data_IF_925190960402
#
_entry.id   IF_925190960402
#
_cell.length_a   1.000
_cell.length_b   1.000
_cell.length_c   1.000
_cell.angle_alpha   90.00
_cell.angle_beta   90.00
_cell.angle_gamma   90.00
#
_symmetry.space_group_name_H-M   'P 1'
#
loop_
_entity.id
_entity.type
_entity.pdbx_description
1 polymer ?
#
# COMPACT_ATOMS: atom_id res chain seq x y z
N UNK A 1 -19.63 4.52 -9.31
CA UNK A 1 -18.59 3.43 -9.40
C UNK A 1 -17.74 2.70 -8.41
N UNK A 2 -17.79 1.98 -7.37
CA UNK A 2 -17.54 1.11 -6.64
C UNK A 2 -16.45 0.73 -7.37
N UNK A 3 -15.27 1.13 -7.39
CA UNK A 3 -14.23 0.84 -7.69
C UNK A 3 -13.89 -0.13 -7.05
N UNK A 4 -13.68 -1.29 -7.43
CA UNK A 4 -13.09 -3.16 -6.39
C UNK A 4 -11.59 -2.64 -6.19
N UNK A 5 -11.18 -2.56 -4.43
CA UNK A 5 -9.74 -2.27 -3.77
C UNK A 5 -8.61 -3.12 -5.19
N UNK A 6 -8.03 -2.39 -5.13
CA UNK A 6 -6.78 -2.76 -6.14
C UNK A 6 -6.12 -4.04 -5.61
N UNK A 7 -5.76 -3.82 -4.52
CA UNK A 7 -5.24 -5.21 -3.29
C UNK A 7 -6.29 -5.70 -2.24
N UNK A 8 -6.22 -7.40 -2.40
CA UNK A 8 -6.90 -7.39 -0.73
C UNK A 8 -6.03 -7.92 0.34
N UNK A 9 -6.95 -8.17 1.28
CA UNK A 9 -6.34 -8.08 2.60
C UNK A 9 -4.97 -9.53 3.01
N UNK A 10 -4.10 -9.60 3.36
CA UNK A 10 -3.52 -10.29 3.25
C UNK A 10 -2.59 -10.40 2.24
N UNK A 11 -2.92 -9.52 0.59
CA UNK A 11 -2.63 -10.28 -0.28
C UNK A 11 -0.83 -9.43 -0.24
N UNK A 12 0.21 -10.15 -1.11
CA UNK A 12 1.77 -10.08 -0.81
C UNK A 12 2.01 -9.28 -2.39
N UNK A 13 2.62 -8.27 -1.89
CA UNK A 13 2.68 -6.46 -2.88
C UNK A 13 4.34 -6.36 -2.82
N UNK A 14 4.79 -5.66 -3.66
CA UNK A 14 5.44 -4.71 -3.51
C UNK A 14 5.36 -3.54 -3.19
N UNK A 15 6.49 -3.10 -2.56
CA UNK A 15 6.66 -1.62 -2.30
C UNK A 15 7.33 -0.64 -2.76
N UNK A 16 7.07 0.47 -3.53
CA UNK A 16 8.74 0.95 -4.43
C UNK A 16 8.80 2.20 -3.77
N UNK A 17 10.17 1.95 -3.05
CA UNK A 17 11.05 2.94 -2.74
C UNK A 17 11.54 4.15 -2.99
N UNK A 18 11.52 5.26 -2.79
CA UNK A 18 11.92 6.65 -3.44
C UNK A 18 13.57 6.56 -3.92
N UNK A 19 14.25 5.13 -3.32
CA UNK A 19 15.77 4.70 -3.58
C UNK A 19 15.19 3.80 -5.10
N UNK A 20 14.36 3.67 -5.69
CA UNK A 20 14.27 3.23 -6.70
C UNK A 20 13.96 1.45 -6.37
N UNK A 21 14.49 1.16 -5.19
CA UNK A 21 14.76 -0.28 -5.02
C UNK A 21 13.15 -0.82 -3.97
N UNK A 22 12.60 -2.27 -4.18
CA UNK A 22 11.17 -1.77 -4.23
C UNK A 22 11.70 -3.24 -2.39
N UNK A 23 10.59 -3.12 -1.95
CA UNK A 23 10.94 -4.01 -0.62
C UNK A 23 9.56 -4.95 -0.67
N UNK A 24 9.42 -6.07 -0.27
CA UNK A 24 8.14 -7.24 0.08
C UNK A 24 7.39 -6.47 1.27
N UNK A 25 6.43 -6.80 1.03
CA UNK A 25 4.95 -6.02 1.75
C UNK A 25 3.68 -7.19 1.78
N UNK A 26 3.16 -7.32 3.12
CA UNK A 26 1.43 -7.61 2.88
C UNK A 26 0.64 -6.34 3.15
N UNK A 27 -0.26 -6.33 2.14
CA UNK A 27 -1.32 -5.63 2.38
C UNK A 27 -2.07 -5.85 3.43
N UNK A 28 -2.68 -4.46 4.24
CA UNK A 28 -4.06 -4.45 5.44
C UNK A 28 -5.32 -3.87 4.71
N UNK A 29 -4.84 -2.81 4.10
CA UNK A 29 -5.94 -1.91 3.63
C UNK A 29 -5.81 -0.89 3.14
N UNK A 30 -7.13 0.00 2.94
CA UNK A 30 -7.29 1.43 1.94
C UNK A 30 -6.90 2.25 3.10
N UNK A 31 -6.20 3.45 2.88
CA UNK A 31 -6.41 4.89 3.98
C UNK A 31 -7.29 5.85 2.85
N UNK A 32 -8.65 5.66 3.09
CA UNK A 32 -9.75 5.75 2.17
C UNK A 32 -10.11 7.59 2.94
N UNK A 33 -9.17 7.76 3.86
CA UNK A 33 -9.53 9.21 4.59
C UNK A 33 -8.77 10.63 3.45
N UNK A 34 -7.47 10.10 3.38
CA UNK A 34 -6.40 10.57 2.25
C UNK A 34 -7.40 11.69 1.69
N UNK A 35 -7.89 10.61 0.80
CA UNK A 35 -8.71 11.73 -0.92
C UNK A 35 -9.67 12.67 -0.82
N UNK A 36 -10.41 12.60 0.82
CA UNK A 36 -11.18 13.29 1.22
C UNK A 36 -10.64 14.91 1.38
N UNK A 37 -9.70 14.38 1.58
CA UNK A 37 -8.97 16.24 1.62
C UNK A 37 -7.85 16.29 0.96
N UNK A 38 -8.12 15.72 -0.47
CA UNK A 38 -7.34 16.04 -1.68
C UNK A 38 -5.92 15.67 -1.81
N UNK A 39 -5.42 14.78 -0.45
CA UNK A 39 -4.11 14.17 -0.98
C UNK A 39 -4.37 12.93 -1.94
N UNK A 40 -3.38 11.97 -2.01
CA UNK A 40 -2.70 10.61 -2.95
C UNK A 40 -3.93 9.72 -1.99
N UNK A 41 -4.40 8.26 -2.58
CA UNK A 41 -4.55 7.41 -2.54
C UNK A 41 -2.88 7.02 -1.53
N UNK A 42 -3.55 6.18 -0.01
CA UNK A 42 -2.96 5.77 0.76
C UNK A 42 -3.46 4.14 1.24
N UNK A 43 -2.74 3.42 1.46
CA UNK A 43 -2.61 2.11 2.18
C UNK A 43 -1.76 1.89 2.64
N UNK A 44 -2.59 0.93 3.74
CA UNK A 44 -1.55 0.16 4.91
C UNK A 44 -0.43 -1.01 4.22
N UNK A 45 0.51 -1.57 4.49
CA UNK A 45 0.87 -2.51 4.62
C UNK A 45 1.68 -3.33 5.72
N UNK A 46 2.48 -4.02 5.94
CA UNK A 46 3.03 -4.56 6.79
C UNK A 46 4.69 -5.28 6.42
N UNK A 47 5.43 -4.87 6.49
CA UNK A 47 7.01 -5.34 6.40
C UNK A 47 7.29 -7.00 6.89
N UNK A 48 7.63 -7.79 5.85
CA UNK A 48 7.38 -9.02 6.99
C UNK A 48 8.69 -9.20 7.48
N UNK A 49 9.73 -8.90 6.89
CA UNK A 49 10.75 -9.19 7.43
C UNK A 49 11.08 -8.71 8.80
N UNK A 50 10.65 -7.05 9.48
CA UNK A 50 11.05 -6.31 10.39
C UNK A 50 9.90 -6.18 11.12
N UNK A 51 7.98 -6.68 11.11
CA UNK A 51 7.19 -6.42 10.86
C UNK A 51 6.65 -5.21 11.51
N UNK A 52 7.21 -4.42 10.71
CA UNK A 52 6.25 -3.23 11.22
C UNK A 52 5.16 -2.19 9.94
N UNK A 53 4.59 -1.69 10.41
CA UNK A 53 3.56 -1.34 9.18
C UNK A 53 3.97 -0.05 8.94
N UNK A 54 3.54 0.34 7.58
CA UNK A 54 3.80 1.49 7.18
C UNK A 54 2.20 1.98 6.17
N UNK A 55 2.02 3.26 6.34
CA UNK A 55 1.23 4.13 5.42
C UNK A 55 2.43 4.68 4.00
N UNK A 56 1.79 4.40 3.22
CA UNK A 56 2.04 4.48 2.05
C UNK A 56 1.25 5.11 0.60
N UNK A 57 1.98 5.29 -0.21
CA UNK A 57 1.06 6.21 -1.48
C UNK A 57 0.95 4.55 -2.12
N UNK A 58 -0.54 4.47 -2.80
CA UNK A 58 -1.35 3.85 -3.15
C UNK A 58 0.05 3.32 -4.57
N UNK A 59 0.15 4.49 -5.19
CA UNK A 59 0.90 4.55 -6.42
C UNK A 59 2.07 3.96 -6.46
N UNK A 60 2.94 3.76 -5.67
CA UNK A 60 3.98 3.23 -5.44
C UNK A 60 3.84 1.72 -4.67
N UNK A 61 2.56 0.99 -4.91
CA UNK A 61 2.25 0.00 -4.44
C UNK A 61 1.96 -1.37 -6.08
N UNK A 62 3.02 -2.33 -6.07
CA UNK A 62 2.10 -3.28 -7.00
C UNK A 62 2.11 -4.70 -6.66
N UNK A 63 0.97 -5.19 -7.26
CA UNK A 63 0.93 -6.85 -7.02
C UNK A 63 2.45 -7.40 -7.10
N UNK A 64 2.38 -8.30 -6.35
CA UNK A 64 3.23 -9.49 -6.30
C UNK A 64 3.75 -10.81 -7.58
#
# INVERSE_FOLDING_TARGET
MSGEAQFHEGQRVWVHGLDGQAREAIYVGGGDNATFFGGPGLVYVVFPDTREGAEVEEARVTAR
#
